data_IF_254139734266
#
_entry.id   IF_254139734266
#
_cell.length_a   1.000
_cell.length_b   1.000
_cell.length_c   1.000
_cell.angle_alpha   90.00
_cell.angle_beta   90.00
_cell.angle_gamma   90.00
#
_symmetry.space_group_name_H-M   'P 1'
#
loop_
_entity.id
_entity.type
_entity.pdbx_description
1 polymer ?
#
# COMPACT_ATOMS: atom_id res chain seq x y z
N UNK A 1 12.57 35.65 -21.46
CA UNK A 1 12.14 34.30 -20.42
C UNK A 1 11.07 33.14 -21.05
N UNK A 2 11.20 32.01 -21.02
CA UNK A 2 9.60 31.42 -21.21
C UNK A 2 8.72 31.58 -20.95
N UNK A 3 7.82 31.66 -21.50
CA UNK A 3 6.24 31.72 -21.30
C UNK A 3 6.18 30.59 -20.15
N UNK A 4 5.22 30.90 -19.00
CA UNK A 4 5.07 29.70 -18.23
C UNK A 4 4.34 28.28 -18.73
N UNK A 5 3.50 28.56 -19.63
CA UNK A 5 2.96 27.50 -20.77
C UNK A 5 3.70 26.80 -21.28
N UNK A 6 4.97 27.41 -21.92
CA UNK A 6 5.77 26.53 -22.85
C UNK A 6 6.68 25.81 -22.04
N UNK A 7 6.74 26.60 -20.52
CA UNK A 7 7.93 25.48 -20.14
C UNK A 7 7.27 24.65 -19.29
N UNK A 8 5.60 24.53 -18.82
CA UNK A 8 5.01 23.24 -18.61
C UNK A 8 4.53 22.50 -19.98
N UNK A 9 4.57 22.57 -21.21
CA UNK A 9 4.20 22.13 -21.94
C UNK A 9 5.83 21.30 -22.09
N UNK A 10 6.99 21.78 -22.42
CA UNK A 10 8.68 21.39 -22.28
C UNK A 10 8.69 19.97 -21.33
N UNK A 11 8.34 20.39 -20.03
CA UNK A 11 8.42 19.43 -18.67
C UNK A 11 7.80 18.04 -19.14
N UNK A 12 6.30 18.27 -19.56
CA UNK A 12 5.37 17.45 -20.01
C UNK A 12 5.92 16.56 -21.70
N UNK A 13 6.47 17.02 -22.37
CA UNK A 13 6.92 16.57 -23.48
C UNK A 13 8.41 15.78 -22.99
N UNK A 14 9.21 15.99 -22.03
CA UNK A 14 10.11 15.25 -21.64
C UNK A 14 9.61 14.30 -21.00
N UNK A 15 8.39 14.13 -20.05
CA UNK A 15 8.05 12.94 -19.12
C UNK A 15 7.37 12.29 -20.77
N UNK A 16 6.76 12.56 -21.42
CA UNK A 16 6.17 11.56 -22.29
C UNK A 16 6.96 10.86 -23.04
N UNK A 17 8.27 11.41 -23.69
CA UNK A 17 9.27 11.06 -24.07
C UNK A 17 9.86 10.07 -23.61
N UNK A 18 10.32 10.04 -22.19
CA UNK A 18 10.51 9.16 -20.68
C UNK A 18 9.80 7.81 -21.09
N UNK A 19 8.71 8.04 -20.93
CA UNK A 19 7.07 7.23 -20.82
C UNK A 19 7.58 6.43 -22.10
N UNK A 20 7.56 6.94 -23.75
CA UNK A 20 7.49 5.74 -24.50
C UNK A 20 8.64 5.68 -25.23
N UNK A 21 9.71 5.64 -24.46
CA UNK A 21 11.11 5.34 -24.70
C UNK A 21 11.11 3.46 -24.50
N UNK A 22 11.69 2.59 -25.22
CA UNK A 22 11.62 1.45 -25.44
C UNK A 22 13.18 1.57 -25.33
N UNK A 23 13.81 0.27 -24.14
CA UNK A 23 14.59 0.38 -23.57
C UNK A 23 15.18 -1.22 -24.50
N UNK A 24 16.33 -1.25 -25.16
CA UNK A 24 16.77 -2.31 -25.99
C UNK A 24 16.89 -3.70 -24.56
N UNK A 25 16.39 -4.61 -24.75
CA UNK A 25 16.15 -6.18 -24.52
C UNK A 25 15.49 -6.01 -23.37
N UNK A 26 14.53 -5.34 -23.22
CA UNK A 26 13.39 -5.14 -21.81
C UNK A 26 12.21 -4.59 -22.66
N UNK A 27 11.76 -4.88 -23.10
CA UNK A 27 10.16 -5.04 -24.45
C UNK A 27 8.85 -4.85 -23.45
N UNK A 28 9.05 -4.93 -21.96
CA UNK A 28 8.12 -4.98 -20.91
C UNK A 28 8.23 -3.94 -20.28
N UNK A 29 9.63 -2.74 -19.91
CA UNK A 29 9.93 -2.28 -19.31
C UNK A 29 8.97 -0.73 -19.76
N UNK A 30 8.00 -0.23 -19.16
CA UNK A 30 8.12 1.28 -18.83
C UNK A 30 8.91 1.92 -18.15
N UNK A 31 9.09 3.11 -18.64
CA UNK A 31 9.66 4.06 -17.86
C UNK A 31 8.78 5.34 -16.98
N UNK A 32 9.16 5.62 -16.08
CA UNK A 32 8.11 6.62 -15.63
C UNK A 32 8.77 7.92 -14.30
N UNK A 33 8.65 9.06 -15.21
CA UNK A 33 9.67 9.83 -14.56
C UNK A 33 8.50 10.78 -13.59
N UNK A 34 9.04 11.87 -12.80
CA UNK A 34 8.12 12.34 -12.16
C UNK A 34 9.31 13.73 -11.65
N UNK A 35 8.94 14.86 -12.40
CA UNK A 35 9.29 16.26 -12.94
C UNK A 35 8.79 16.97 -11.79
N UNK A 36 9.53 17.92 -10.96
CA UNK A 36 9.18 19.30 -10.46
C UNK A 36 10.02 20.74 -11.38
N UNK A 37 9.56 21.34 -11.40
CA UNK A 37 9.89 22.71 -12.10
C UNK A 37 9.31 23.70 -11.83
N UNK A 38 10.22 24.77 -11.60
CA UNK A 38 10.18 26.19 -11.44
C UNK A 38 10.69 26.82 -11.83
N UNK A 39 10.47 28.33 -12.09
CA UNK A 39 11.54 29.29 -12.89
C UNK A 39 11.58 30.07 -11.82
N UNK A 40 12.72 30.46 -12.02
CA UNK A 40 13.87 30.99 -11.41
C UNK A 40 13.11 32.70 -11.48
N UNK A 41 13.42 33.56 -10.36
CA UNK A 41 12.45 34.81 -9.67
C UNK A 41 14.00 35.86 -9.76
N UNK A 42 13.81 37.08 -10.30
CA UNK A 42 15.08 37.98 -9.86
C UNK A 42 15.61 38.17 -8.82
N UNK A 43 16.86 37.79 -8.65
CA UNK A 43 17.06 38.26 -6.80
C UNK A 43 17.47 36.32 -6.59
N UNK A 44 16.80 35.53 -7.22
CA UNK A 44 17.03 34.27 -6.34
C UNK A 44 18.38 33.47 -6.84
N UNK A 45 18.86 32.92 -5.78
CA UNK A 45 19.85 31.72 -5.85
C UNK A 45 19.18 30.48 -6.57
N UNK A 46 20.46 29.91 -7.33
CA UNK A 46 20.35 29.01 -7.83
C UNK A 46 19.81 27.39 -6.22
N UNK A 47 20.32 27.57 -5.48
CA UNK A 47 20.19 26.90 -4.23
C UNK A 47 18.73 27.03 -3.45
N UNK A 48 18.10 28.56 -3.81
CA UNK A 48 16.55 28.69 -3.48
C UNK A 48 15.90 26.88 -4.92
N UNK A 49 15.77 28.03 -5.45
CA UNK A 49 15.31 27.81 -6.54
C UNK A 49 15.23 26.04 -6.65
N UNK A 50 16.17 25.35 -7.03
CA UNK A 50 16.88 24.48 -6.38
C UNK A 50 15.63 23.56 -5.33
N UNK A 51 16.17 24.04 -3.97
CA UNK A 51 15.04 23.50 -2.76
C UNK A 51 13.56 23.73 -3.31
N UNK A 52 13.01 24.96 -4.06
CA UNK A 52 11.85 24.87 -4.54
C UNK A 52 11.37 23.74 -5.23
N UNK A 53 12.19 23.16 -6.69
CA UNK A 53 11.83 22.44 -7.30
C UNK A 53 11.78 20.86 -6.84
N UNK A 54 12.94 20.76 -6.10
CA UNK A 54 12.66 19.08 -5.22
C UNK A 54 11.10 19.02 -3.96
N UNK A 55 10.71 20.50 -3.79
CA UNK A 55 9.36 20.38 -2.87
C UNK A 55 8.27 20.12 -4.04
N UNK A 56 8.78 20.43 -5.03
CA UNK A 56 7.53 20.09 -6.50
C UNK A 56 7.90 18.89 -6.99
N UNK A 57 8.90 18.20 -6.89
CA UNK A 57 9.17 17.00 -7.63
C UNK A 57 8.78 15.98 -6.40
N UNK A 58 8.98 15.70 -5.09
CA UNK A 58 8.07 15.27 -4.17
C UNK A 58 6.61 14.86 -4.19
N UNK A 59 6.17 16.01 -4.85
CA UNK A 59 4.87 16.05 -5.14
C UNK A 59 4.56 15.33 -5.90
N UNK A 60 5.02 15.45 -7.10
CA UNK A 60 5.35 14.75 -8.04
C UNK A 60 5.28 13.41 -7.84
N UNK A 61 6.11 12.63 -7.25
CA UNK A 61 6.24 11.20 -6.74
C UNK A 61 5.40 11.28 -6.27
N UNK A 62 4.49 11.44 -5.52
CA UNK A 62 3.45 11.19 -5.02
C UNK A 62 2.47 10.98 -5.43
N UNK A 63 1.93 11.43 -6.80
CA UNK A 63 1.37 11.05 -8.22
C UNK A 63 1.91 10.11 -8.91
N UNK A 64 2.89 9.84 -9.08
CA UNK A 64 3.74 9.09 -9.68
C UNK A 64 3.47 9.81 -11.37
N UNK A 65 4.24 9.48 -11.72
CA UNK A 65 4.38 9.38 -13.68
C UNK A 65 4.28 11.03 -14.08
N UNK A 66 4.10 12.28 -12.94
CA UNK A 66 3.77 13.39 -13.86
C UNK A 66 4.59 15.08 -13.16
N UNK A 67 4.01 15.71 -14.19
CA UNK A 67 5.21 16.99 -14.07
C UNK A 67 4.13 18.34 -12.84
N UNK A 68 4.92 18.37 -11.75
CA UNK A 68 4.44 19.42 -10.69
C UNK A 68 5.33 20.84 -10.97
N UNK A 69 4.32 22.34 -11.07
CA UNK A 69 5.22 23.14 -11.45
C UNK A 69 3.88 24.18 -10.48
N UNK A 70 5.05 25.12 -9.98
CA UNK A 70 4.11 26.33 -8.96
C UNK A 70 2.88 26.55 -9.25
N UNK A 71 2.27 26.70 -10.54
CA UNK A 71 0.67 27.10 -11.02
C UNK A 71 -0.21 25.83 -11.27
N UNK A 72 0.22 24.70 -11.29
CA UNK A 72 -0.08 23.49 -11.37
C UNK A 72 -0.68 22.84 -9.80
N UNK A 73 0.47 22.91 -8.83
CA UNK A 73 0.77 23.03 -7.12
C UNK A 73 -1.15 23.82 -6.99
N UNK A 74 -0.78 24.90 -7.33
CA UNK A 74 -2.24 25.64 -6.99
C UNK A 74 -3.32 25.38 -7.08
N UNK A 75 -3.49 24.87 -8.83
CA UNK A 75 -4.85 24.54 -9.18
C UNK A 75 -5.20 23.45 -8.76
N UNK A 76 -4.47 22.15 -8.53
CA UNK A 76 -4.49 21.19 -7.58
C UNK A 76 -5.44 21.00 -6.27
N UNK A 77 -5.66 22.37 -5.82
CA UNK A 77 -6.84 22.50 -4.87
C UNK A 77 -7.95 22.45 -5.48
N UNK A 78 -8.19 22.83 -6.81
CA UNK A 78 -9.63 22.92 -6.89
C UNK A 78 -10.37 22.32 -8.38
N UNK A 79 -9.15 21.39 -8.97
CA UNK A 79 -9.90 20.33 -9.70
C UNK A 79 -10.00 18.87 -9.49
N UNK A 80 -11.04 19.10 -8.13
CA UNK A 80 -11.37 17.49 -7.62
C UNK A 80 -12.53 16.46 -8.49
N UNK A 81 -11.98 16.69 -9.72
CA UNK A 81 -12.73 15.69 -10.90
C UNK A 81 -12.04 15.56 -11.58
N UNK A 82 -11.07 14.76 -11.46
CA UNK A 82 -9.84 13.90 -11.87
C UNK A 82 -9.14 12.85 -11.34
N UNK A 83 -9.48 13.03 -9.82
CA UNK A 83 -8.97 11.66 -8.82
C UNK A 83 -9.69 10.48 -8.98
N UNK A 84 -8.84 9.66 -9.73
CA UNK A 84 -8.91 8.18 -8.95
C UNK A 84 -8.75 8.39 -7.53
N UNK A 85 -9.46 8.29 -6.96
CA UNK A 85 -9.69 8.04 -5.33
C UNK A 85 -8.21 7.30 -4.84
N UNK A 86 -7.47 7.69 -4.64
CA UNK A 86 -6.65 7.24 -3.97
C UNK A 86 -7.39 7.36 -2.38
N UNK A 87 -8.21 6.67 -2.36
CA UNK A 87 -8.35 6.78 -0.60
C UNK A 87 -7.52 6.56 0.32
N UNK A 88 -7.52 7.98 0.84
CA UNK A 88 -6.45 7.93 1.94
C UNK A 88 -6.56 6.82 2.65
N UNK A 89 -5.64 6.14 3.42
CA UNK A 89 -5.48 5.00 3.98
C UNK A 89 -5.96 5.12 5.37
N UNK A 90 -6.69 4.66 5.71
CA UNK A 90 -7.54 4.63 6.82
C UNK A 90 -6.71 4.02 8.09
N UNK A 91 -6.73 5.04 9.45
CA UNK A 91 -5.69 4.24 10.76
C UNK A 91 -7.04 4.60 11.67
N UNK A 92 -6.66 3.41 12.38
CA UNK A 92 -7.82 3.26 13.73
C UNK A 92 -6.85 3.83 14.53
N UNK A 93 -7.29 4.75 15.51
CA UNK A 93 -6.60 4.82 16.73
C UNK A 93 -7.58 4.83 17.93
N UNK A 94 -7.01 3.83 19.10
CA UNK A 94 -7.52 3.27 19.92
C UNK A 94 -6.89 3.63 21.14
N UNK A 95 -8.07 4.63 22.29
CA UNK A 95 -7.55 4.79 23.60
C UNK A 95 -8.33 5.46 24.03
N UNK A 96 -8.88 5.45 25.59
CA UNK A 96 -9.80 5.96 26.08
C UNK A 96 -9.94 7.28 26.10
N UNK A 97 -8.67 7.92 26.03
CA UNK A 97 -8.30 9.50 26.47
C UNK A 97 -8.73 10.46 24.84
N UNK A 98 -9.63 11.19 25.41
CA UNK A 98 -9.60 12.15 23.98
C UNK A 98 -8.74 12.83 23.87
N UNK A 99 -8.02 13.39 24.77
CA UNK A 99 -6.76 14.44 24.23
C UNK A 99 -5.47 13.21 23.74
N UNK A 100 -5.21 11.65 24.17
CA UNK A 100 -4.90 11.24 23.33
C UNK A 100 -5.11 10.87 21.34
N UNK A 101 -6.41 10.65 21.17
CA UNK A 101 -6.92 10.48 20.48
C UNK A 101 -6.08 11.94 19.16
N UNK A 102 -7.09 13.13 19.89
CA UNK A 102 -6.90 14.39 19.56
C UNK A 102 -5.19 14.51 18.91
N UNK A 103 -4.53 14.24 19.58
CA UNK A 103 -3.02 14.50 19.65
C UNK A 103 -2.35 13.79 18.11
N UNK A 104 -2.50 11.94 18.26
CA UNK A 104 -2.32 11.26 17.35
C UNK A 104 -3.32 12.06 15.83
N UNK A 105 -4.44 12.10 16.04
CA UNK A 105 -5.43 12.61 15.26
C UNK A 105 -4.46 13.76 14.44
N UNK A 106 -3.99 14.83 14.85
CA UNK A 106 -3.24 16.15 14.70
C UNK A 106 -2.15 15.35 14.13
N UNK A 107 -0.75 14.80 14.44
CA UNK A 107 -0.22 13.84 14.17
C UNK A 107 0.07 13.59 12.19
N UNK A 108 -0.95 12.48 12.71
CA UNK A 108 -1.66 11.42 11.37
C UNK A 108 -2.51 12.08 10.53
N UNK A 109 -3.35 12.94 10.53
CA UNK A 109 -4.31 13.61 10.08
C UNK A 109 -4.33 13.96 8.30
N UNK A 110 -2.68 14.84 8.69
CA UNK A 110 -2.45 15.43 6.72
C UNK A 110 -2.50 14.61 6.15
N UNK A 111 -2.25 13.17 6.32
CA UNK A 111 -1.64 12.22 5.37
C UNK A 111 -2.99 11.19 4.94
N UNK A 112 -3.70 10.64 6.65
CA UNK A 112 -4.23 9.67 6.46
C UNK A 112 -5.70 10.05 7.06
N UNK A 113 -6.73 9.47 7.06
CA UNK A 113 -8.25 9.04 7.52
C UNK A 113 -7.90 8.42 8.63
N UNK A 114 -8.77 9.39 9.58
CA UNK A 114 -8.38 8.80 10.91
C UNK A 114 -10.01 8.29 11.11
N UNK A 115 -9.65 6.89 12.11
CA UNK A 115 -11.21 6.10 12.72
C UNK A 115 -10.42 6.29 14.03
N UNK A 116 -11.94 6.80 14.73
CA UNK A 116 -11.32 6.22 16.40
C UNK A 116 -11.97 5.52 17.09
N UNK A 117 -11.67 4.91 18.30
CA UNK A 117 -12.28 3.86 19.18
C UNK A 117 -12.02 4.23 20.61
N UNK A 118 -12.95 4.49 21.72
CA UNK A 118 -12.58 4.51 23.09
C UNK A 118 -11.90 3.38 23.77
N UNK A 119 -12.81 1.91 23.05
CA UNK A 119 -12.25 0.96 23.94
C UNK A 119 -12.12 -0.08 23.06
N UNK A 120 -11.53 -1.14 23.42
CA UNK A 120 -11.27 -2.46 22.48
C UNK A 120 -12.72 -3.15 22.16
N UNK A 121 -13.88 -3.01 22.42
CA UNK A 121 -14.98 -3.52 21.52
C UNK A 121 -15.45 -2.85 20.41
N UNK A 122 -15.33 -1.49 21.04
CA UNK A 122 -15.24 -0.45 19.74
C UNK A 122 -14.62 -0.69 18.28
N UNK A 123 -13.00 -0.84 19.21
CA UNK A 123 -12.33 -1.28 18.18
C UNK A 123 -12.25 -2.97 16.87
N UNK A 124 -13.15 -3.87 17.82
CA UNK A 124 -13.47 -4.62 16.97
C UNK A 124 -14.40 -5.05 16.20
N UNK A 125 -15.52 -4.14 16.71
CA UNK A 125 -17.16 -3.51 15.73
C UNK A 125 -16.43 -3.23 14.13
N UNK A 126 -15.15 -2.03 14.80
CA UNK A 126 -14.70 -1.40 13.35
C UNK A 126 -13.67 -2.24 12.73
N UNK A 127 -13.05 -3.32 13.07
CA UNK A 127 -12.71 -4.21 12.29
C UNK A 127 -13.62 -5.36 11.81
N UNK A 128 -14.49 -5.24 11.97
CA UNK A 128 -15.63 -6.28 11.49
C UNK A 128 -16.30 -5.53 10.42
N UNK A 129 -16.98 -3.81 10.70
CA UNK A 129 -17.46 -2.96 9.64
C UNK A 129 -15.87 -2.87 8.43
N UNK A 130 -14.55 -2.43 8.82
CA UNK A 130 -14.11 -1.49 7.58
C UNK A 130 -12.72 -2.75 7.38
N UNK A 131 -12.80 -4.05 7.69
CA UNK A 131 -11.44 -5.19 7.66
C UNK A 131 -10.44 -4.50 7.63
N UNK A 132 -9.95 -5.03 6.20
CA UNK A 132 -8.72 -4.41 5.27
C UNK A 132 -8.91 -3.12 4.95
N UNK A 133 -9.80 -2.37 5.00
CA UNK A 133 -9.72 -1.02 4.63
C UNK A 133 -8.94 -0.05 5.65
N UNK A 134 -8.70 -0.49 7.35
CA UNK A 134 -7.95 -0.42 7.90
C UNK A 134 -6.70 -0.24 7.63
N UNK A 135 -5.68 0.11 7.29
CA UNK A 135 -4.04 0.02 7.01
C UNK A 135 -3.53 0.10 8.06
N UNK A 136 -3.78 0.46 9.41
CA UNK A 136 -2.62 0.32 10.82
C UNK A 136 -3.75 0.74 12.12
N UNK A 137 -3.24 -0.16 13.31
CA UNK A 137 -3.85 0.51 14.30
C UNK A 137 -2.55 1.53 15.39
N UNK A 138 -3.63 1.44 15.75
CA UNK A 138 -2.71 2.83 17.02
C UNK A 138 -3.83 1.86 18.24
N UNK A 139 -3.19 1.18 19.45
CA UNK A 139 -4.00 0.54 20.36
C UNK A 139 -2.82 0.82 21.70
N UNK A 140 -3.90 1.58 22.74
CA UNK A 140 -3.38 1.65 23.72
C UNK A 140 -3.77 0.31 24.60
N UNK A 141 -3.04 -0.45 25.49
CA UNK A 141 -3.22 -1.00 26.41
C UNK A 141 -3.96 -1.17 27.53
N UNK A 142 -4.05 0.04 28.74
CA UNK A 142 -4.76 0.52 29.44
C UNK A 142 -6.24 0.88 29.12
N UNK A 143 -7.12 0.36 28.80
CA UNK A 143 -8.49 0.76 28.68
C UNK A 143 -9.90 0.16 29.52
N UNK A 144 -10.98 0.69 29.36
CA UNK A 144 -12.09 0.27 30.10
C UNK A 144 -12.74 -0.95 29.27
N UNK A 145 -13.73 -1.15 29.88
CA UNK A 145 -14.10 -2.60 29.06
C UNK A 145 -13.23 -3.78 28.99
N UNK A 146 -12.28 -3.04 27.79
CA UNK A 146 -11.89 -4.27 27.13
C UNK A 146 -10.60 -3.79 26.77
N UNK A 147 -9.07 -3.97 27.47
CA UNK A 147 -7.89 -3.90 27.32
C UNK A 147 -7.29 -4.30 25.73
N UNK A 148 -6.07 -3.29 25.92
CA UNK A 148 -5.59 -4.05 24.23
C UNK A 148 -4.88 -5.40 23.84
N UNK A 149 -4.11 -5.73 25.08
CA UNK A 149 -4.03 -7.62 24.72
C UNK A 149 -5.20 -8.50 24.39
N UNK A 150 -6.33 -8.08 25.29
CA UNK A 150 -7.86 -8.87 24.85
C UNK A 150 -8.48 -8.43 23.12
N UNK A 151 -7.88 -7.05 22.65
CA UNK A 151 -8.17 -7.22 21.01
C UNK A 151 -7.17 -7.57 20.73
N UNK A 152 -5.58 -7.73 20.79
CA UNK A 152 -4.71 -8.48 20.20
C UNK A 152 -5.23 -9.85 20.07
N UNK A 153 -5.62 -10.53 21.63
CA UNK A 153 -5.62 -12.13 21.19
C UNK A 153 -7.34 -12.12 20.25
N UNK A 154 -8.44 -11.61 20.28
CA UNK A 154 -9.31 -11.02 19.28
C UNK A 154 -8.96 -11.69 18.08
N UNK A 155 -7.91 -10.37 17.85
CA UNK A 155 -7.18 -10.80 16.21
C UNK A 155 -6.35 -11.36 15.70
N UNK A 156 -5.65 -12.00 16.82
CA UNK A 156 -5.34 -13.08 16.10
C UNK A 156 -5.50 -14.45 16.36
N UNK A 157 -7.29 -14.76 17.22
CA UNK A 157 -8.22 -15.58 16.83
C UNK A 157 -9.01 -15.66 15.75
N UNK A 158 -9.11 -14.27 14.86
CA UNK A 158 -10.03 -13.94 14.13
C UNK A 158 -9.05 -13.74 12.68
N UNK A 159 -7.44 -13.96 12.73
CA UNK A 159 -6.59 -14.10 11.86
C UNK A 159 -6.47 -12.48 11.08
N UNK A 160 -7.49 -11.56 11.36
CA UNK A 160 -6.90 -10.07 11.19
C UNK A 160 -5.74 -9.77 11.75
N UNK A 161 -4.66 -9.93 13.01
CA UNK A 161 -3.54 -9.56 13.20
C UNK A 161 -2.38 -9.76 12.12
N UNK A 162 -2.49 -10.54 11.04
CA UNK A 162 -1.74 -11.03 9.73
C UNK A 162 -1.91 -10.02 8.53
N UNK A 163 -2.95 -9.42 8.50
CA UNK A 163 -3.17 -8.53 7.28
C UNK A 163 -3.15 -7.31 8.29
N UNK A 164 -3.52 -6.82 8.98
CA UNK A 164 -3.43 -5.43 9.79
C UNK A 164 -2.79 -5.28 10.77
N UNK A 165 -1.47 -4.56 10.56
CA UNK A 165 -0.34 -3.91 11.20
C UNK A 165 -0.97 -3.09 12.88
N UNK A 166 -0.53 -3.92 13.79
CA UNK A 166 -1.08 -3.02 14.96
C UNK A 166 0.20 -2.44 15.46
N UNK A 167 0.06 -1.16 15.92
CA UNK A 167 1.18 -0.12 17.21
C UNK A 167 0.62 0.14 18.33
N UNK A 168 1.11 -0.54 19.52
CA UNK A 168 0.98 -0.38 20.74
C UNK A 168 1.50 0.71 21.17
N UNK A 169 0.43 1.64 21.87
CA UNK A 169 1.16 2.67 22.70
C UNK A 169 0.86 2.64 24.19
N UNK A 170 1.77 2.97 25.14
CA UNK A 170 1.19 2.90 26.18
C UNK A 170 2.15 3.74 27.55
N UNK A 171 1.82 3.76 28.42
CA UNK A 171 2.68 4.02 29.28
C UNK A 171 3.63 3.10 30.21
N UNK A 172 3.36 2.23 30.13
CA UNK A 172 3.92 0.92 30.73
C UNK A 172 5.04 0.49 29.68
N UNK A 173 6.43 0.85 30.74
CA UNK A 173 7.58 0.52 29.84
C UNK A 173 8.52 -0.98 30.31
N UNK A 174 7.73 -2.19 30.94
CA UNK A 174 8.08 -2.82 31.79
C UNK A 174 8.73 -4.09 30.38
N UNK A 175 9.65 -4.17 30.33
CA UNK A 175 10.35 -4.94 29.70
C UNK A 175 8.82 -6.85 29.47
N UNK A 176 8.72 -7.16 30.20
CA UNK A 176 7.57 -7.69 30.30
C UNK A 176 6.12 -7.34 29.28
N UNK A 177 6.11 -6.62 29.36
CA UNK A 177 4.39 -5.44 28.73
C UNK A 177 5.15 -5.67 27.62
N UNK A 178 6.34 -5.42 26.75
CA UNK A 178 6.51 -4.97 25.92
C UNK A 178 6.57 -6.37 25.08
N UNK A 179 7.93 -7.31 25.22
CA UNK A 179 7.60 -8.89 25.14
C UNK A 179 6.33 -9.11 25.02
N UNK A 180 5.34 -9.39 25.46
CA UNK A 180 4.36 -9.96 25.76
C UNK A 180 3.71 -9.47 24.73
N UNK A 181 3.50 -7.91 24.19
CA UNK A 181 3.03 -7.63 23.18
C UNK A 181 3.82 -7.81 21.43
N UNK A 182 4.88 -7.95 21.49
CA UNK A 182 5.59 -8.82 20.52
C UNK A 182 5.43 -10.03 20.33
N UNK A 183 5.17 -10.80 21.36
CA UNK A 183 4.29 -12.50 21.57
C UNK A 183 3.11 -12.56 20.51
N UNK A 184 1.96 -11.82 21.20
CA UNK A 184 0.92 -11.56 20.54
C UNK A 184 0.85 -11.28 18.85
N UNK A 185 2.29 -10.70 18.44
CA UNK A 185 2.45 -10.42 16.86
C UNK A 185 2.51 -8.93 16.79
N UNK A 186 2.63 -8.14 17.95
CA UNK A 186 2.88 -6.61 17.46
C UNK A 186 3.57 -5.99 16.61
N UNK A 187 3.15 -5.05 15.62
CA UNK A 187 4.30 -4.82 14.75
C UNK A 187 5.41 -3.59 15.23
N UNK A 188 4.88 -3.24 16.06
CA UNK A 188 5.79 -2.07 16.75
C UNK A 188 5.16 -1.69 18.28
N UNK A 189 6.25 -0.99 19.14
CA UNK A 189 5.73 -0.19 20.14
C UNK A 189 6.36 0.84 20.50
N UNK A 190 5.28 1.74 21.07
CA UNK A 190 5.65 3.15 21.36
C UNK A 190 5.23 3.92 22.79
N UNK A 191 6.21 4.03 23.76
CA UNK A 191 6.09 3.97 25.29
C UNK A 191 5.84 5.98 25.30
N UNK A 192 4.73 6.01 26.13
CA UNK A 192 4.92 7.41 26.40
C UNK A 192 5.38 8.18 26.69
N UNK A 193 6.02 9.32 27.41
CA UNK A 193 5.68 10.50 26.52
C UNK A 193 6.22 10.03 25.15
N UNK A 194 5.68 10.19 23.89
CA UNK A 194 6.49 10.18 22.75
C UNK A 194 6.60 11.19 22.00
N UNK A 195 7.38 11.31 20.92
CA UNK A 195 7.66 12.11 19.82
C UNK A 195 6.71 11.88 19.02
N UNK A 196 6.35 13.27 18.29
CA UNK A 196 5.31 13.43 17.34
C UNK A 196 6.17 12.66 15.99
N UNK A 197 7.13 13.35 15.46
CA UNK A 197 8.35 12.92 14.44
C UNK A 197 8.51 11.04 14.77
N UNK A 198 8.49 10.07 15.96
CA UNK A 198 9.19 9.11 16.21
C UNK A 198 7.31 9.05 15.93
N UNK A 199 6.74 8.69 16.36
CA UNK A 199 5.25 8.21 15.79
C UNK A 199 4.65 8.36 14.14
N UNK A 200 4.68 9.47 13.79
CA UNK A 200 4.65 9.42 12.39
C UNK A 200 5.79 8.60 11.90
N UNK A 201 7.23 8.93 11.83
CA UNK A 201 7.88 7.97 11.40
C UNK A 201 7.64 6.17 11.23
N UNK A 202 7.43 5.72 12.25
CA UNK A 202 7.04 4.28 12.61
C UNK A 202 5.58 3.76 11.37
N UNK A 203 4.51 4.76 11.92
CA UNK A 203 3.97 4.61 11.24
C UNK A 203 3.56 4.25 9.75
N UNK A 204 4.17 5.41 9.16
CA UNK A 204 4.64 5.53 7.92
C UNK A 204 5.48 4.15 7.42
N UNK A 205 6.38 3.86 8.26
CA UNK A 205 7.06 2.61 7.73
C UNK A 205 6.53 1.28 7.47
N UNK A 206 5.64 1.06 9.10
CA UNK A 206 5.35 -0.31 9.24
C UNK A 206 4.41 -0.30 8.39
N UNK A 207 3.06 0.81 7.56
CA UNK A 207 2.35 0.75 6.95
C UNK A 207 2.92 0.54 5.31
N UNK A 208 3.97 1.06 4.68
CA UNK A 208 5.01 0.83 4.03
C UNK A 208 5.06 -0.24 3.78
N UNK A 209 5.75 -1.17 5.10
CA UNK A 209 6.10 -2.50 5.04
C UNK A 209 5.17 -3.71 4.67
N UNK A 210 3.69 -3.30 5.33
CA UNK A 210 3.17 -4.10 4.85
C UNK A 210 2.49 -3.84 3.22
N UNK A 211 1.96 -2.58 3.00
CA UNK A 211 1.99 -2.61 1.20
C UNK A 211 2.49 -3.57 0.66
N UNK A 212 4.37 -3.26 0.83
CA UNK A 212 4.91 -3.82 -0.07
C UNK A 212 4.96 -5.51 0.19
N UNK A 213 4.33 -5.81 1.34
CA UNK A 213 4.39 -7.51 1.45
C UNK A 213 2.88 -7.54 0.62
N UNK A 214 1.98 -6.82 1.26
CA UNK A 214 0.64 -7.04 0.07
C UNK A 214 0.93 -7.23 -1.49
N UNK A 215 1.88 -6.16 -1.97
CA UNK A 215 2.00 -6.21 -3.51
C UNK A 215 2.68 -7.79 -3.88
N UNK A 216 3.87 -7.98 -2.49
CA UNK A 216 4.93 -9.11 -3.55
C UNK A 216 3.70 -10.27 -3.08
N UNK A 217 2.88 -11.04 -2.15
CA UNK A 217 2.12 -11.67 -1.77
C UNK A 217 0.77 -11.58 -3.55
N UNK A 218 0.13 -11.03 -3.91
CA UNK A 218 -0.28 -10.41 -5.04
C UNK A 218 0.63 -10.69 -6.57
N UNK A 219 1.65 -10.29 -6.89
CA UNK A 219 2.38 -10.80 -7.68
C UNK A 219 2.56 -12.13 -7.69
N UNK A 220 2.94 -12.82 -6.42
CA UNK A 220 3.14 -14.44 -6.74
C UNK A 220 1.72 -14.80 -6.79
N UNK A 221 0.53 -14.65 -6.42
CA UNK A 221 -0.44 -14.84 -6.58
C UNK A 221 -0.94 -15.25 -8.11
N UNK A 222 -0.45 -14.03 -8.49
CA UNK A 222 -0.88 -13.82 -10.11
C UNK A 222 0.05 -14.48 -11.00
N UNK A 223 1.35 -14.57 -10.81
CA UNK A 223 2.48 -15.70 -11.47
C UNK A 223 2.18 -17.18 -11.55
N UNK A 224 1.31 -17.48 -10.03
CA UNK A 224 0.97 -19.08 -9.88
C UNK A 224 -0.14 -19.40 -10.84
N UNK A 225 -1.23 -17.97 -10.93
CA UNK A 225 -2.27 -18.29 -11.77
C UNK A 225 -1.69 -18.31 -13.61
N UNK A 226 -1.03 -17.42 -13.55
CA UNK A 226 -0.51 -17.54 -15.38
C UNK A 226 0.27 -18.38 -15.56
N UNK A 227 1.32 -19.14 -14.91
CA UNK A 227 1.87 -21.10 -14.26
C UNK A 227 0.96 -21.52 -15.09
N UNK A 228 -0.30 -21.66 -14.36
CA UNK A 228 -1.72 -22.80 -14.32
C UNK A 228 -2.28 -22.64 -15.61
N UNK A 229 -2.62 -21.42 -16.09
CA UNK A 229 -2.97 -21.51 -17.32
C UNK A 229 -2.04 -22.24 -18.42
N UNK A 230 -0.91 -21.68 -18.44
CA UNK A 230 0.22 -21.99 -19.12
C UNK A 230 0.82 -23.22 -19.36
N UNK A 231 0.10 -24.18 -18.25
CA UNK A 231 -0.02 -25.57 -18.44
C UNK A 231 -0.86 -26.07 -18.80
N UNK A 232 -2.02 -25.58 -18.29
CA UNK A 232 -3.24 -26.42 -18.90
C UNK A 232 -3.11 -26.28 -20.54
N UNK A 233 -2.55 -24.59 -21.41
CA UNK A 233 -2.77 -24.67 -22.46
C UNK A 233 -1.71 -26.13 -23.00
N UNK A 234 -0.35 -26.25 -22.46
CA UNK A 234 0.40 -27.04 -23.09
C UNK A 234 0.03 -28.48 -23.06
N UNK A 235 -1.00 -28.97 -21.91
CA UNK A 235 -1.42 -30.18 -21.76
C UNK A 235 -2.56 -30.16 -22.97
N UNK A 236 -3.18 -28.92 -23.27
CA UNK A 236 -4.09 -29.00 -24.17
C UNK A 236 -3.58 -29.15 -25.79
N UNK A 237 -2.56 -28.52 -25.74
CA UNK A 237 -1.54 -28.59 -27.54
C UNK A 237 -0.97 -30.14 -27.72
N UNK A 238 -0.50 -30.56 -26.18
CA UNK A 238 0.08 -31.56 -26.16
C UNK A 238 -0.93 -33.03 -26.51
N UNK A 239 -2.18 -32.54 -26.04
CA UNK A 239 -2.93 -33.86 -26.57
C UNK A 239 -3.53 -33.53 -27.96
N UNK A 240 -3.79 -32.52 -28.85
CA UNK A 240 -4.20 -32.30 -30.16
C UNK A 240 -2.81 -32.77 -30.70
N UNK A 241 -1.74 -32.99 -30.27
CA UNK A 241 -0.82 -33.27 -30.88
C UNK A 241 -0.61 -35.25 -30.99
N UNK A 242 -1.15 -35.49 -30.04
CA UNK A 242 -0.95 -36.67 -29.91
C UNK A 242 -2.29 -37.28 -30.38
N UNK A 243 -3.14 -36.48 -30.78
CA UNK A 243 -4.48 -37.16 -31.32
C UNK A 243 -4.33 -37.16 -32.87
N UNK A 244 -3.74 -36.38 -33.66
CA UNK A 244 -3.20 -36.26 -34.65
C UNK A 244 -2.38 -37.12 -35.13
N UNK A 245 -1.15 -37.27 -34.30
CA UNK A 245 -0.36 -38.94 -34.56
C UNK A 245 -1.05 -40.20 -34.77
N UNK A 246 -1.90 -40.50 -33.54
CA UNK A 246 -2.88 -42.00 -33.50
C UNK A 246 -3.85 -42.07 -34.58
N UNK A 247 -4.39 -41.17 -34.95
CA UNK A 247 -5.55 -41.34 -36.03
C UNK A 247 -7.01 -41.85 -35.25
N UNK A 248 -7.01 -42.15 -33.58
CA UNK A 248 -7.72 -42.33 -32.97
C UNK A 248 -9.03 -41.23 -32.28
N UNK A 249 -10.00 -41.54 -32.43
CA UNK A 249 -11.15 -40.81 -31.86
C UNK A 249 -10.40 -39.97 -30.61
N UNK A 250 -10.88 -38.59 -30.66
CA UNK A 250 -10.71 -37.56 -29.82
C UNK A 250 -11.29 -37.41 -28.35
N UNK A 251 -12.25 -38.28 -28.19
CA UNK A 251 -13.24 -39.14 -27.36
C UNK A 251 -11.82 -39.41 -25.89
N UNK A 252 -10.85 -40.34 -25.99
CA UNK A 252 -10.09 -40.73 -25.29
C UNK A 252 -8.92 -40.10 -24.93
N UNK A 253 -8.30 -39.05 -25.10
CA UNK A 253 -7.81 -38.20 -24.68
C UNK A 253 -8.06 -37.52 -23.71
N UNK A 254 -9.61 -37.03 -23.95
CA UNK A 254 -10.17 -36.19 -23.54
C UNK A 254 -10.73 -36.97 -22.06
N UNK A 255 -10.78 -38.44 -21.99
CA UNK A 255 -11.35 -39.09 -21.07
C UNK A 255 -9.86 -39.19 -20.05
N UNK A 256 -8.46 -39.58 -20.60
CA UNK A 256 -7.39 -39.33 -20.00
C UNK A 256 -7.31 -37.86 -18.82
N UNK A 257 -7.53 -36.67 -20.09
CA UNK A 257 -6.85 -35.59 -19.39
C UNK A 257 -8.11 -35.07 -18.64
N UNK A 258 -9.45 -35.53 -17.84
CA UNK A 258 -10.14 -34.91 -17.28
C UNK A 258 -9.75 -36.49 -15.57
N UNK A 259 -9.73 -37.30 -16.51
CA UNK A 259 -9.33 -38.31 -14.94
C UNK A 259 -7.71 -37.90 -14.49
N UNK A 260 -7.07 -37.43 -14.57
CA UNK A 260 -5.65 -37.23 -14.56
C UNK A 260 -5.78 -35.82 -13.91
N UNK A 261 -6.70 -34.98 -13.98
CA UNK A 261 -7.01 -33.77 -13.72
C UNK A 261 -7.88 -33.89 -12.46
N UNK A 262 -9.14 -34.76 -12.32
CA UNK A 262 -9.46 -35.28 -10.82
C UNK A 262 -8.49 -36.01 -9.82
N UNK A 263 -7.37 -36.68 -10.39
CA UNK A 263 -6.42 -37.56 -9.60
C UNK A 263 -5.63 -36.62 -9.03
N UNK A 264 -4.95 -35.30 -9.56
CA UNK A 264 -4.48 -34.51 -9.29
C UNK A 264 -5.11 -33.44 -8.24
N UNK A 265 -6.45 -33.46 -8.43
CA UNK A 265 -7.48 -32.56 -7.36
C UNK A 265 -8.08 -33.55 -6.30
N UNK A 266 -7.89 -34.65 -5.67
CA UNK A 266 -7.87 -35.48 -4.82
C UNK A 266 -6.45 -35.85 -3.98
N UNK A 267 -5.36 -35.34 -4.79
CA UNK A 267 -4.30 -35.38 -4.14
C UNK A 267 -3.36 -33.88 -3.57
N UNK A 268 -4.17 -32.68 -3.62
CA UNK A 268 -3.66 -31.71 -3.40
C UNK A 268 -5.10 -31.64 -1.72
#
# INVERSE_FOLDING_TARGET
>A
GIERAAFLAKLDRIREQLHTASVPGYSRLQLSASIGGVITQPGETVEQAVSRADKLMYQAKNRKNMVVTEDNARDGALSAAGRESHSRQSILIVDDSEMNRAILAEILGSDYNILEATNGKECLAMLEQYGTGIALILLDIVMPVMDGFAVLSEMNRSHWIEDIPVIMISSEDADTVVRHAYELGVSDYVSRPFDAGVVYRRVFNTIKLYAKQRRLASLVTSQIKEKEKNTKMMISILSEVVEFRNGESGQHVLHIGTLTQRLLERLT
#
